data_IF_787558834320
#
_entry.id   IF_787558834320
#
_cell.length_a   1.000
_cell.length_b   1.000
_cell.length_c   1.000
_cell.angle_alpha   90.00
_cell.angle_beta   90.00
_cell.angle_gamma   90.00
#
_symmetry.space_group_name_H-M   'P 1'
#
loop_
_entity.id
_entity.type
_entity.pdbx_description
1 polymer ?
#
# COMPACT_ATOMS: atom_id res chain seq x y z
N UNK A 1 7.22 9.44 -18.84
CA UNK A 1 6.83 10.40 -17.86
C UNK A 1 6.74 9.92 -16.63
N UNK A 2 7.79 10.66 -15.58
CA UNK A 2 7.92 9.88 -14.14
C UNK A 2 6.55 10.07 -13.30
N UNK A 3 6.47 9.38 -12.69
CA UNK A 3 5.02 9.69 -11.88
C UNK A 3 5.18 10.78 -11.04
N UNK A 4 4.23 11.26 -10.55
CA UNK A 4 4.70 12.50 -8.98
C UNK A 4 5.02 11.58 -7.94
N UNK A 5 6.01 12.34 -7.71
CA UNK A 5 6.31 11.65 -6.07
C UNK A 5 5.46 12.25 -4.79
N UNK A 6 5.37 11.23 -3.84
CA UNK A 6 4.51 11.93 -2.49
C UNK A 6 5.25 11.58 -1.58
N UNK A 7 5.98 12.84 -1.20
CA UNK A 7 7.02 12.23 0.06
C UNK A 7 5.87 11.87 1.29
N UNK A 8 5.06 12.28 1.35
CA UNK A 8 4.05 12.12 2.76
C UNK A 8 3.92 10.47 2.39
N UNK A 9 3.35 9.85 1.51
CA UNK A 9 3.95 8.74 1.14
C UNK A 9 4.23 7.84 1.43
N UNK A 10 5.70 7.61 1.27
CA UNK A 10 6.82 7.56 1.91
C UNK A 10 7.13 7.11 3.13
N UNK A 11 6.72 8.82 3.95
CA UNK A 11 6.67 8.81 5.22
C UNK A 11 6.09 7.68 6.43
N UNK A 12 4.77 7.69 5.64
CA UNK A 12 3.85 6.91 6.39
C UNK A 12 3.49 5.41 6.18
N UNK A 13 3.98 4.80 5.07
CA UNK A 13 3.60 3.55 4.45
C UNK A 13 4.28 2.68 5.13
N UNK A 14 5.18 2.92 6.49
CA UNK A 14 5.48 1.89 7.16
C UNK A 14 4.97 1.35 8.66
N UNK A 15 4.50 2.43 8.86
CA UNK A 15 3.13 2.77 10.01
C UNK A 15 1.74 2.22 9.25
N UNK A 16 1.45 2.51 8.59
CA UNK A 16 0.11 2.26 7.77
C UNK A 16 0.02 0.65 7.71
N UNK A 17 1.90 0.08 7.14
CA UNK A 17 1.35 -1.59 6.81
C UNK A 17 1.43 -2.48 7.89
N UNK A 18 2.07 -2.06 9.33
CA UNK A 18 2.12 -2.05 10.47
C UNK A 18 0.82 -2.73 10.68
N UNK A 19 0.01 -1.70 10.69
CA UNK A 19 -1.60 -1.64 11.08
C UNK A 19 -2.45 -2.85 10.10
N UNK A 20 -1.94 -2.76 8.62
CA UNK A 20 -2.57 -3.50 7.87
C UNK A 20 -2.14 -5.13 7.90
N UNK A 21 -1.30 -5.30 8.24
CA UNK A 21 -0.68 -6.56 8.61
C UNK A 21 -1.63 -7.14 9.54
N UNK A 22 -2.01 -6.68 10.41
CA UNK A 22 -3.25 -7.14 11.68
C UNK A 22 -4.63 -7.24 11.32
N UNK A 23 -4.96 -6.55 10.13
CA UNK A 23 -6.44 -6.62 9.40
C UNK A 23 -6.21 -7.54 8.54
N UNK A 24 -5.61 -7.65 7.52
CA UNK A 24 -5.52 -8.17 6.45
C UNK A 24 -4.84 -9.85 6.59
N UNK A 25 -4.92 -10.55 7.48
CA UNK A 25 -4.34 -12.27 7.77
C UNK A 25 -4.70 -12.80 6.63
N UNK A 26 -5.94 -12.92 5.94
CA UNK A 26 -5.65 -13.85 5.05
C UNK A 26 -6.24 -13.68 3.84
N UNK A 27 -6.03 -14.46 2.37
CA UNK A 27 -5.71 -14.03 1.09
C UNK A 27 -7.31 -13.41 0.67
N UNK A 28 -7.18 -12.78 0.12
CA UNK A 28 -8.56 -11.72 -0.65
C UNK A 28 -8.15 -10.59 -1.98
N UNK A 29 -8.55 -10.12 -2.10
CA UNK A 29 -8.28 -9.10 -3.20
C UNK A 29 -9.05 -7.46 -2.52
N UNK A 30 -8.21 -6.49 -2.61
CA UNK A 30 -7.63 -5.33 -2.03
C UNK A 30 -8.12 -3.91 -2.91
N UNK A 31 -9.04 -3.11 -3.29
CA UNK A 31 -9.13 -2.28 -3.46
C UNK A 31 -9.10 -1.22 -2.83
N UNK A 32 -7.62 -0.20 -3.55
CA UNK A 32 -7.25 0.89 -3.54
C UNK A 32 -7.90 2.13 -3.85
N UNK A 33 -9.33 2.97 -3.20
CA UNK A 33 -9.72 4.19 -3.94
C UNK A 33 -9.02 5.53 -3.60
N UNK A 34 -9.13 6.25 -5.29
CA UNK A 34 -8.17 7.44 -4.62
C UNK A 34 -6.94 7.67 -4.65
N UNK A 35 -6.01 6.45 -5.08
CA UNK A 35 -4.57 5.68 -5.00
C UNK A 35 -3.88 7.07 -5.09
N UNK A 36 -4.06 8.23 -5.95
CA UNK A 36 -2.88 9.40 -6.44
C UNK A 36 -2.03 8.88 -7.09
N UNK A 37 -0.87 8.94 -7.30
CA UNK A 37 0.19 8.42 -7.18
C UNK A 37 0.33 7.02 -7.74
N UNK A 38 -0.25 6.14 -6.87
CA UNK A 38 -0.38 4.53 -6.40
C UNK A 38 0.96 4.12 -5.85
N UNK A 39 2.05 5.13 -4.73
CA UNK A 39 2.76 4.64 -4.71
C UNK A 39 2.66 3.56 -3.06
N UNK A 40 1.56 4.04 -2.30
CA UNK A 40 0.74 2.96 -1.42
C UNK A 40 0.66 1.43 -2.02
N UNK A 41 0.02 1.31 -2.61
CA UNK A 41 -0.29 0.39 -3.99
C UNK A 41 1.29 -0.43 -4.11
N UNK A 42 2.16 -0.04 -4.85
CA UNK A 42 3.45 -0.30 -5.18
C UNK A 42 4.09 -1.05 -3.72
N UNK A 43 4.29 -0.27 -2.71
CA UNK A 43 5.15 -0.56 -1.56
C UNK A 43 4.08 -1.95 -0.32
N UNK A 44 2.66 -1.89 -1.06
CA UNK A 44 2.16 -3.17 0.38
C UNK A 44 1.76 -4.09 -0.85
N UNK A 45 2.33 -4.08 -1.77
CA UNK A 45 1.76 -5.45 -2.88
C UNK A 45 3.42 -6.29 -2.54
N UNK A 46 4.49 -5.76 -2.34
CA UNK A 46 5.37 -6.24 -1.88
C UNK A 46 5.41 -6.67 -0.71
N UNK A 47 4.66 -6.01 0.24
CA UNK A 47 4.73 -6.17 2.02
C UNK A 47 3.65 -7.52 2.26
N UNK A 48 2.56 -7.16 1.56
CA UNK A 48 0.94 -8.04 2.12
C UNK A 48 1.06 -9.48 0.46
N UNK A 49 1.65 -10.17 0.20
CA UNK A 49 1.71 -11.08 -1.04
C UNK A 49 0.73 -12.05 -0.99
N UNK A 50 0.03 -11.99 -0.49
CA UNK A 50 -1.01 -13.43 0.00
C UNK A 50 -2.18 -12.37 -0.56
N UNK A 51 -1.94 -11.69 -0.93
CA UNK A 51 -3.43 -10.25 -1.26
C UNK A 51 -3.17 -9.91 -2.37
N UNK A 52 -4.78 -10.35 -3.50
CA UNK A 52 -4.76 -9.92 -4.76
C UNK A 52 -5.01 -7.81 -5.19
#
# INVERSE_FOLDING_TARGET
>A
MNKPYAESCAQNQHVILDVLKNIFTESGTVLEIGSGTGQHAVFFTENLLHLN
#
